data_IF_840930437190
#
_entry.id   IF_840930437190
#
_cell.length_a   1.000
_cell.length_b   1.000
_cell.length_c   1.000
_cell.angle_alpha   90.00
_cell.angle_beta   90.00
_cell.angle_gamma   90.00
#
_symmetry.space_group_name_H-M   'P 1'
#
loop_
_entity.id
_entity.type
_entity.pdbx_description
1 polymer ?
#
# COMPACT_ATOMS: atom_id res chain seq x y z
N UNK A 1 -7.69 21.74 9.94
CA UNK A 1 -8.31 20.61 10.69
C UNK A 1 -8.82 19.41 10.24
N UNK A 2 -7.54 18.57 9.62
CA UNK A 2 -8.04 17.65 8.97
C UNK A 2 -6.84 16.27 8.63
N UNK A 3 -6.56 15.90 10.06
CA UNK A 3 -5.66 14.81 9.80
C UNK A 3 -6.73 13.89 10.36
N UNK A 4 -7.42 12.94 9.47
CA UNK A 4 -8.19 11.60 10.04
C UNK A 4 -6.95 10.76 9.68
N UNK A 5 -7.53 10.27 11.68
CA UNK A 5 -6.23 9.42 11.84
C UNK A 5 -6.74 7.66 11.51
N UNK A 6 -6.07 7.42 10.40
CA UNK A 6 -6.29 5.99 10.23
C UNK A 6 -5.63 4.82 11.13
N UNK A 7 -5.73 3.75 11.69
CA UNK A 7 -4.99 2.81 12.98
C UNK A 7 -5.03 1.73 11.76
N UNK A 8 -3.69 1.53 11.15
CA UNK A 8 -2.92 0.31 10.65
C UNK A 8 -2.86 -0.47 11.81
N UNK A 9 -3.03 -1.69 11.49
CA UNK A 9 -2.66 -3.12 11.99
C UNK A 9 -1.11 -3.51 11.28
N UNK A 10 -0.11 -3.36 12.10
CA UNK A 10 1.01 -3.69 11.81
C UNK A 10 0.53 -5.44 11.85
N UNK A 11 1.45 -6.03 10.92
CA UNK A 11 1.33 -7.86 10.71
C UNK A 11 2.86 -8.24 10.70
N UNK A 12 2.74 -9.59 11.27
CA UNK A 12 4.17 -9.99 11.41
C UNK A 12 3.98 -11.05 11.12
N UNK A 13 4.84 -12.26 11.50
CA UNK A 13 4.66 -13.44 11.03
C UNK A 13 3.13 -14.32 10.76
N UNK A 14 3.34 -15.45 10.14
CA UNK A 14 2.01 -16.34 9.48
C UNK A 14 1.24 -16.93 10.76
N UNK A 15 2.08 -17.57 12.16
CA UNK A 15 1.73 -17.69 13.11
C UNK A 15 0.49 -17.63 13.93
N UNK A 16 0.70 -15.98 13.93
CA UNK A 16 0.38 -14.52 14.37
C UNK A 16 -0.77 -14.28 13.53
N UNK A 17 -0.32 -14.22 12.71
CA UNK A 17 -1.50 -13.50 11.57
C UNK A 17 -2.84 -13.57 12.48
N UNK A 18 -3.41 -14.93 12.01
CA UNK A 18 -5.04 -14.94 12.10
C UNK A 18 -5.62 -14.10 13.36
N UNK A 19 -4.56 -14.35 14.43
CA UNK A 19 -4.56 -13.60 16.18
C UNK A 19 -5.11 -12.19 15.61
N UNK A 20 -4.37 -11.26 14.94
CA UNK A 20 -3.79 -9.87 14.33
C UNK A 20 -5.44 -9.45 13.98
N UNK A 21 -5.53 -10.32 12.54
CA UNK A 21 -6.80 -10.31 11.79
C UNK A 21 -7.69 -10.52 12.39
N UNK A 22 -8.12 -10.99 12.95
CA UNK A 22 -9.49 -11.62 14.06
C UNK A 22 -9.63 -10.51 14.44
N UNK A 23 -8.92 -10.26 15.70
CA UNK A 23 -8.97 -8.68 16.60
C UNK A 23 -9.13 -7.34 15.50
N UNK A 24 -8.64 -7.46 14.48
CA UNK A 24 -8.48 -5.90 13.65
C UNK A 24 -9.44 -5.90 13.20
N UNK A 25 -10.36 -7.36 12.93
CA UNK A 25 -11.67 -7.30 12.06
C UNK A 25 -12.75 -6.69 13.32
N UNK A 26 -12.81 -7.32 14.41
CA UNK A 26 -13.78 -6.68 15.16
C UNK A 26 -13.62 -5.34 15.96
N UNK A 27 -12.49 -5.11 15.85
CA UNK A 27 -12.15 -3.47 15.70
C UNK A 27 -13.00 -2.89 14.70
N UNK A 28 -12.77 -3.18 13.47
CA UNK A 28 -13.00 -2.40 12.40
C UNK A 28 -14.75 -2.72 12.48
N UNK A 29 -15.33 -3.98 13.02
CA UNK A 29 -16.62 -4.06 13.28
C UNK A 29 -17.07 -3.27 14.25
N UNK A 30 -16.51 -2.52 14.96
CA UNK A 30 -16.99 -1.76 16.02
C UNK A 30 -16.72 -0.09 15.67
N UNK A 31 -15.63 0.15 15.26
CA UNK A 31 -14.93 1.47 15.05
C UNK A 31 -15.15 1.96 13.34
N UNK A 32 -15.61 1.35 12.74
CA UNK A 32 -15.49 1.34 11.23
C UNK A 32 -16.66 1.64 11.06
N UNK A 33 -18.02 2.44 11.36
CA UNK A 33 -19.08 2.92 11.03
C UNK A 33 -19.39 3.90 10.22
N UNK A 34 -18.55 4.73 10.21
CA UNK A 34 -19.36 6.27 9.11
C UNK A 34 -17.97 6.06 8.45
N UNK A 35 -16.98 5.41 8.33
CA UNK A 35 -15.66 5.65 7.54
C UNK A 35 -14.84 4.48 8.05
N UNK A 36 -13.62 4.10 7.15
CA UNK A 36 -12.60 3.19 7.67
C UNK A 36 -11.72 3.68 8.20
N UNK A 37 -11.85 3.43 9.21
CA UNK A 37 -10.21 4.33 10.53
C UNK A 37 -9.88 3.12 10.52
N UNK A 38 -9.92 2.12 11.54
CA UNK A 38 -9.04 0.77 11.63
C UNK A 38 -9.05 -0.07 10.04
N UNK A 39 -7.17 0.03 9.22
CA UNK A 39 -7.03 -0.46 7.96
C UNK A 39 -5.91 -2.14 9.00
N UNK A 40 -6.83 -3.41 8.44
CA UNK A 40 -5.93 -5.04 8.31
C UNK A 40 -4.51 -4.76 7.14
N UNK A 41 -3.67 -5.49 7.23
CA UNK A 41 -3.00 -5.19 6.49
C UNK A 41 -2.93 -6.99 5.95
N UNK A 42 -3.04 -6.62 4.50
CA UNK A 42 -3.16 -8.47 3.88
C UNK A 42 -1.47 -8.19 2.93
N UNK A 43 -1.10 -9.38 2.94
CA UNK A 43 0.55 -9.49 3.09
C UNK A 43 0.52 -10.54 1.43
N UNK A 44 0.21 -9.76 0.25
CA UNK A 44 0.76 -10.25 -0.88
C UNK A 44 1.41 -11.53 -1.64
N UNK A 45 2.35 -11.45 -0.53
CA UNK A 45 3.03 -12.53 -0.77
C UNK A 45 2.97 -13.43 -0.52
N UNK A 46 1.57 -14.22 0.41
CA UNK A 46 1.16 -15.24 0.75
C UNK A 46 0.76 -15.97 -0.10
N UNK A 47 0.08 -17.39 -0.67
CA UNK A 47 -0.82 -17.86 -1.78
C UNK A 47 -2.45 -17.32 -1.07
N UNK A 48 -2.85 -17.36 0.13
CA UNK A 48 -3.85 -17.09 0.94
C UNK A 48 -4.48 -15.72 0.96
N UNK A 49 -3.26 -14.71 0.96
CA UNK A 49 -3.89 -13.27 0.56
C UNK A 49 -5.28 -12.92 0.13
N UNK A 50 -5.60 -13.56 -1.28
CA UNK A 50 -6.89 -13.13 -1.65
C UNK A 50 -7.45 -13.73 -1.08
N UNK A 51 -8.13 -15.41 -0.58
CA UNK A 51 -9.05 -15.82 -0.19
C UNK A 51 -9.01 -14.51 1.33
N UNK A 52 -7.97 -14.53 2.00
CA UNK A 52 -8.33 -13.81 3.10
C UNK A 52 -9.05 -12.31 3.04
N UNK A 53 -8.67 -11.55 1.98
CA UNK A 53 -9.40 -10.30 1.45
C UNK A 53 -10.72 -10.59 0.90
N UNK A 54 -10.67 -11.44 0.39
CA UNK A 54 -12.58 -11.60 -0.09
C UNK A 54 -13.46 -12.12 0.96
N UNK A 55 -13.52 -12.73 1.72
CA UNK A 55 -13.81 -13.58 3.07
C UNK A 55 -14.11 -11.85 3.85
N UNK A 56 -12.80 -11.67 4.11
CA UNK A 56 -13.05 -10.34 5.30
C UNK A 56 -13.80 -9.16 4.48
N UNK A 57 -13.55 -9.30 2.99
CA UNK A 57 -14.85 -8.09 2.17
C UNK A 57 -16.07 -8.78 2.46
N UNK A 58 -16.42 -9.57 2.44
CA UNK A 58 -17.88 -10.89 2.82
C UNK A 58 -18.56 -10.10 4.37
N UNK A 59 -17.30 -10.69 4.89
CA UNK A 59 -17.79 -10.29 6.28
C UNK A 59 -18.37 -8.54 6.68
N UNK A 60 -17.32 -7.59 6.09
CA UNK A 60 -17.83 -6.75 6.08
C UNK A 60 -19.08 -5.88 5.73
N UNK A 61 -19.63 -6.52 3.83
CA UNK A 61 -20.74 -6.53 3.68
C UNK A 61 -21.45 -6.76 4.48
N UNK A 62 -21.85 -8.51 5.00
CA UNK A 62 -22.60 -8.98 5.84
C UNK A 62 -23.29 -8.15 7.00
N UNK A 63 -21.81 -7.68 7.56
CA UNK A 63 -22.16 -7.02 9.12
C UNK A 63 -22.12 -5.56 8.66
N UNK A 64 -21.95 -4.71 7.42
CA UNK A 64 -22.25 -3.37 7.40
C UNK A 64 -21.77 -2.32 7.93
N UNK A 65 -20.28 -2.88 7.74
CA UNK A 65 -19.69 -1.97 8.48
C UNK A 65 -18.17 -1.42 7.33
N UNK A 66 -17.13 -0.24 7.68
CA UNK A 66 -16.59 0.14 6.10
C UNK A 66 -15.64 -0.78 6.48
N UNK A 67 -14.92 -1.24 5.49
CA UNK A 67 -13.70 -2.26 5.30
C UNK A 67 -12.62 -1.33 4.66
N UNK A 68 -11.83 -1.83 5.52
CA UNK A 68 -10.23 -0.52 5.42
C UNK A 68 -9.30 -2.43 5.07
N UNK A 69 -8.43 -2.11 3.83
CA UNK A 69 -7.64 -2.55 3.66
C UNK A 69 -6.07 -1.83 3.26
N UNK A 70 -4.93 -2.81 3.97
CA UNK A 70 -3.54 -2.02 3.29
C UNK A 70 -2.85 -3.13 2.90
N UNK A 71 -2.76 -2.88 1.61
CA UNK A 71 -2.18 -3.87 0.38
C UNK A 71 -0.77 -3.49 0.95
N UNK A 72 0.15 -4.78 1.05
CA UNK A 72 1.49 -5.25 0.72
C UNK A 72 2.02 -5.91 0.49
N UNK A 73 3.13 -5.69 -0.26
CA UNK A 73 3.91 -7.40 -0.44
C UNK A 73 4.14 -8.13 0.51
N UNK A 74 4.82 -7.45 1.28
CA UNK A 74 5.14 -8.47 3.00
C UNK A 74 7.03 -7.93 2.96
N UNK A 75 7.02 -8.33 4.09
CA UNK A 75 8.38 -7.65 4.35
C UNK A 75 8.87 -9.23 5.51
N UNK A 76 8.40 -10.27 5.34
CA UNK A 76 8.90 -11.40 6.20
C UNK A 76 9.35 -13.58 4.99
N UNK A 77 9.38 -12.85 3.88
CA UNK A 77 9.31 -13.99 3.06
C UNK A 77 10.28 -14.86 3.13
N UNK A 78 11.76 -14.60 3.47
CA UNK A 78 13.13 -15.45 3.86
C UNK A 78 12.42 -15.80 5.22
N UNK A 79 11.98 -15.52 6.08
CA UNK A 79 11.68 -16.06 7.32
C UNK A 79 10.74 -17.09 7.37
N UNK A 80 10.04 -16.92 6.19
CA UNK A 80 9.02 -17.99 6.32
C UNK A 80 8.94 -19.16 5.31
N UNK A 81 10.03 -18.77 4.59
CA UNK A 81 10.70 -20.17 3.81
C UNK A 81 11.41 -20.80 4.45
N UNK A 82 12.23 -20.49 5.41
CA UNK A 82 13.27 -20.72 6.56
C UNK A 82 12.81 -21.94 6.91
N UNK A 83 11.52 -20.77 7.97
CA UNK A 83 10.56 -22.07 8.87
C UNK A 83 9.93 -23.19 8.37
N UNK A 84 8.74 -23.03 7.28
CA UNK A 84 8.36 -23.96 6.66
C UNK A 84 9.37 -25.63 6.25
N UNK A 85 10.62 -24.50 5.80
CA UNK A 85 11.93 -25.62 5.19
C UNK A 85 11.90 -26.76 7.21
N UNK A 86 12.34 -25.89 7.67
CA UNK A 86 12.74 -26.75 8.94
C UNK A 86 11.44 -27.29 9.60
N UNK A 87 10.32 -27.06 9.79
CA UNK A 87 8.98 -27.52 10.48
C UNK A 87 8.53 -28.63 9.07
N UNK A 88 8.98 -28.70 7.93
CA UNK A 88 8.36 -29.79 6.95
C UNK A 88 7.14 -29.67 6.69
N UNK A 89 6.79 -28.30 6.62
CA UNK A 89 5.19 -27.89 6.19
C UNK A 89 5.32 -26.91 5.03
N UNK A 90 4.04 -27.30 4.14
CA UNK A 90 4.20 -26.55 2.31
C UNK A 90 4.48 -25.21 2.76
N UNK A 91 5.41 -24.62 2.00
CA UNK A 91 5.59 -23.02 1.83
C UNK A 91 4.74 -22.30 1.24
N UNK A 92 4.03 -21.17 2.32
CA UNK A 92 2.60 -20.43 2.67
C UNK A 92 3.21 -18.98 1.33
N UNK A 93 4.54 -19.11 1.29
CA UNK A 93 4.64 -18.22 0.10
C UNK A 93 4.23 -18.58 -1.15
N UNK A 94 4.24 -17.25 -2.10
CA UNK A 94 4.37 -17.40 -3.47
C UNK A 94 5.91 -17.26 -4.13
N UNK A 95 5.81 -18.31 -4.81
CA UNK A 95 6.94 -18.89 -5.78
C UNK A 95 8.21 -18.25 -6.05
N UNK A 96 7.52 -16.76 -7.03
CA UNK A 96 8.72 -15.89 -7.45
C UNK A 96 7.69 -14.56 -6.97
N UNK A 97 8.67 -13.69 -7.34
CA UNK A 97 8.31 -11.83 -7.40
C UNK A 97 6.96 -11.68 -8.16
N UNK A 98 7.41 -12.18 -9.42
CA UNK A 98 6.40 -11.78 -10.37
C UNK A 98 4.81 -12.96 -10.09
N UNK A 99 4.99 -13.83 -9.41
CA UNK A 99 3.58 -14.36 -8.58
C UNK A 99 3.18 -13.20 -7.31
N UNK A 100 4.15 -12.99 -6.52
CA UNK A 100 3.96 -12.41 -5.85
C UNK A 100 3.29 -10.40 -6.03
N UNK A 101 3.85 -10.71 -6.98
CA UNK A 101 2.88 -8.92 -8.06
C UNK A 101 1.97 -9.09 -8.51
N UNK A 102 1.39 -10.35 -9.16
CA UNK A 102 0.38 -11.16 -9.70
C UNK A 102 -1.06 -11.43 -8.69
N UNK A 103 -0.29 -11.78 -7.33
CA UNK A 103 -1.18 -11.73 -6.31
C UNK A 103 -1.88 -10.30 -6.09
N UNK A 104 -0.77 -9.37 -5.76
CA UNK A 104 -1.22 -8.22 -5.38
C UNK A 104 -2.11 -7.77 -6.03
N UNK A 105 -1.77 -7.62 -7.50
CA UNK A 105 -2.86 -7.57 -8.85
C UNK A 105 -4.30 -7.66 -8.37
N UNK A 106 -4.27 -9.09 -8.04
CA UNK A 106 -5.58 -9.57 -8.26
C UNK A 106 -6.50 -9.11 -6.76
N UNK A 107 -5.52 -9.06 -5.57
CA UNK A 107 -6.05 -8.90 -4.38
C UNK A 107 -6.72 -7.29 -4.68
N UNK A 108 -5.75 -6.59 -5.36
CA UNK A 108 -6.19 -5.42 -5.70
C UNK A 108 -7.65 -4.99 -6.22
N UNK A 109 -7.42 -5.92 -7.54
CA UNK A 109 -8.61 -5.91 -8.42
C UNK A 109 -9.71 -6.11 -7.73
N UNK A 110 -10.06 -7.53 -6.52
CA UNK A 110 -10.75 -7.35 -6.22
C UNK A 110 -11.38 -6.47 -5.39
N UNK A 111 -10.70 -5.83 -4.99
CA UNK A 111 -11.42 -4.76 -4.02
C UNK A 111 -11.91 -3.68 -4.57
N UNK A 112 -11.07 -3.30 -5.95
CA UNK A 112 -11.54 -2.44 -7.10
C UNK A 112 -13.11 -3.41 -7.76
N UNK A 113 -13.53 -3.84 -8.10
CA UNK A 113 -14.46 -4.71 -8.06
C UNK A 113 -15.66 -4.43 -7.39
N UNK A 114 -15.29 -4.94 -5.81
CA UNK A 114 -16.65 -4.62 -5.08
C UNK A 114 -16.57 -2.89 -4.68
N UNK A 115 -15.66 -1.68 -4.97
CA UNK A 115 -15.99 -0.52 -4.89
C UNK A 115 -16.80 -0.39 -6.08
N UNK A 116 -16.51 -0.79 -7.52
CA UNK A 116 -16.99 -0.33 -8.31
C UNK A 116 -18.50 -1.20 -8.35
N UNK A 117 -19.30 -2.10 -7.76
CA UNK A 117 -20.59 -2.61 -7.27
C UNK A 117 -21.30 -1.73 -6.23
N UNK A 118 -20.52 -1.16 -5.67
CA UNK A 118 -21.26 -0.37 -4.60
C UNK A 118 -21.70 1.13 -5.59
N UNK A 119 -20.82 1.78 -6.12
CA UNK A 119 -20.88 2.72 -7.40
C UNK A 119 -22.20 2.63 -7.89
N UNK A 120 -22.23 1.20 -8.83
CA UNK A 120 -23.17 1.00 -9.63
C UNK A 120 -24.46 0.42 -8.39
N UNK A 121 -24.41 0.25 -7.93
CA UNK A 121 -25.79 0.35 -7.02
C UNK A 121 -26.02 1.63 -6.60
N UNK A 122 -25.35 2.89 -6.58
CA UNK A 122 -25.81 4.03 -5.58
C UNK A 122 -25.20 4.26 -4.09
N UNK A 123 -24.55 3.02 -3.25
CA UNK A 123 -23.79 3.21 -2.41
C UNK A 123 -22.48 3.93 -2.35
N UNK A 124 -22.19 4.61 -1.26
CA UNK A 124 -21.41 5.44 -0.91
C UNK A 124 -19.99 4.14 -1.18
N UNK A 125 -18.92 4.53 -2.43
CA UNK A 125 -17.93 3.51 -2.52
C UNK A 125 -16.47 4.22 -1.29
N UNK A 126 -16.75 4.70 -0.21
CA UNK A 126 -15.98 5.09 0.39
C UNK A 126 -16.36 3.86 1.20
N UNK A 127 -17.31 2.65 1.34
CA UNK A 127 -17.87 1.57 2.71
C UNK A 127 -16.26 0.73 2.61
N UNK A 128 -15.42 0.90 1.51
CA UNK A 128 -13.94 -0.07 1.52
C UNK A 128 -13.49 1.40 1.06
N UNK A 129 -11.93 0.96 1.89
CA UNK A 129 -10.88 2.20 2.16
C UNK A 129 -9.58 1.13 1.67
N UNK A 130 -9.10 1.26 0.87
CA UNK A 130 -8.00 0.81 0.34
C UNK A 130 -6.50 1.60 0.62
N UNK A 131 -5.39 1.38 0.95
CA UNK A 131 -3.90 1.69 0.91
C UNK A 131 -2.86 0.91 0.38
N UNK A 132 -2.59 1.50 -0.80
CA UNK A 132 -1.69 0.50 -1.95
C UNK A 132 -0.48 0.83 -1.02
N UNK A 133 0.61 0.45 -0.26
CA UNK A 133 1.33 -0.07 0.18
C UNK A 133 2.88 -0.34 -0.69
N UNK A 134 3.29 0.54 -1.83
CA UNK A 134 4.14 -0.08 -2.60
C UNK A 134 5.24 1.36 -2.85
N UNK A 135 6.23 0.34 -3.09
CA UNK A 135 7.73 1.22 -4.00
C UNK A 135 7.89 0.75 -5.63
N UNK A 136 7.13 0.07 -5.85
CA UNK A 136 6.83 -0.53 -7.10
C UNK A 136 6.75 0.19 -8.08
N UNK A 137 7.04 1.27 -9.43
CA UNK A 137 6.58 1.84 -10.36
C UNK A 137 5.50 1.64 -10.71
N UNK A 138 5.37 0.46 -11.65
CA UNK A 138 4.60 -1.22 -12.26
C UNK A 138 3.28 -1.27 -11.59
N UNK A 139 3.65 -1.38 -10.25
CA UNK A 139 1.68 -1.65 -9.10
C UNK A 139 1.52 -0.36 -9.01
N UNK A 140 2.45 0.70 -8.88
CA UNK A 140 1.72 2.30 -8.68
C UNK A 140 0.36 2.53 -10.01
N UNK A 141 1.49 2.38 -11.00
CA UNK A 141 0.54 2.84 -12.23
C UNK A 141 -0.34 1.37 -12.83
N UNK A 142 -0.24 0.72 -12.59
CA UNK A 142 -1.15 -0.52 -12.67
C UNK A 142 -2.57 -0.26 -11.87
N UNK A 143 -2.17 0.62 -10.38
CA UNK A 143 -3.57 0.89 -9.52
C UNK A 143 -3.92 2.18 -9.84
N UNK A 144 -3.40 3.05 -10.74
CA UNK A 144 -4.01 4.38 -10.70
C UNK A 144 -5.03 3.70 -12.31
N UNK A 145 -4.14 2.58 -12.79
CA UNK A 145 -4.70 2.96 -14.31
C UNK A 145 -5.79 1.91 -14.52
N UNK A 146 -6.03 1.29 -13.00
CA UNK A 146 -7.59 0.08 -12.59
C UNK A 146 -8.50 1.11 -11.96
N UNK A 147 -8.04 2.13 -11.65
CA UNK A 147 -8.86 3.08 -11.08
C UNK A 147 -9.47 3.63 -12.06
N UNK A 148 -9.23 4.70 -13.11
CA UNK A 148 -9.58 5.49 -14.56
C UNK A 148 -10.48 4.16 -15.13
N UNK A 149 -9.88 2.96 -15.00
CA UNK A 149 -11.18 2.05 -15.85
C UNK A 149 -12.31 1.37 -15.28
N UNK A 150 -12.11 1.82 -13.64
CA UNK A 150 -13.37 1.61 -13.32
C UNK A 150 -14.25 3.06 -12.64
N UNK A 151 -13.65 4.24 -13.16
CA UNK A 151 -14.19 6.03 -12.89
C UNK A 151 -14.11 5.94 -11.22
N UNK A 152 -13.07 5.86 -10.38
CA UNK A 152 -12.39 5.74 -9.26
C UNK A 152 -11.85 7.03 -9.13
N UNK A 153 -12.04 8.27 -8.83
CA UNK A 153 -11.38 9.65 -8.62
C UNK A 153 -10.59 9.59 -7.96
N UNK A 154 -9.74 10.67 -7.35
CA UNK A 154 -8.44 11.00 -6.35
C UNK A 154 -9.54 11.63 -5.03
N UNK A 155 -10.67 11.85 -5.76
CA UNK A 155 -11.87 13.00 -5.09
C UNK A 155 -12.51 12.02 -4.27
N UNK A 156 -12.81 10.76 -4.84
CA UNK A 156 -13.38 9.82 -3.99
C UNK A 156 -12.99 9.57 -2.69
N UNK A 157 -11.98 10.06 -2.52
CA UNK A 157 -10.91 9.20 -1.67
C UNK A 157 -10.98 7.78 -1.08
N UNK A 158 -11.31 6.97 -1.91
CA UNK A 158 -11.36 5.08 -1.68
C UNK A 158 -10.23 5.08 -1.20
N UNK A 159 -9.13 5.54 -1.94
CA UNK A 159 -7.40 5.09 -2.24
C UNK A 159 -6.51 5.80 -1.88
N UNK A 160 -5.58 5.59 -1.14
CA UNK A 160 -4.20 6.20 -0.71
C UNK A 160 -3.16 5.05 -1.14
N UNK A 161 -1.63 5.75 -1.46
CA UNK A 161 -1.05 5.71 -1.87
C UNK A 161 0.11 5.93 -0.28
N UNK A 162 0.50 4.35 0.10
CA UNK A 162 1.65 4.17 1.46
C UNK A 162 3.14 3.99 0.94
N UNK A 163 4.02 4.92 1.20
CA UNK A 163 5.32 4.95 0.85
C UNK A 163 6.10 5.01 2.08
N UNK A 164 7.34 4.37 1.80
CA UNK A 164 8.47 4.94 3.29
C UNK A 164 8.96 6.37 3.11
N UNK A 165 9.01 6.91 4.32
CA UNK A 165 10.17 8.35 4.58
C UNK A 165 11.55 7.56 3.44
N UNK A 166 12.24 8.99 2.68
CA UNK A 166 12.95 8.44 2.35
C UNK A 166 13.43 7.27 1.18
N UNK A 167 12.26 7.07 0.44
CA UNK A 167 12.95 6.08 -0.72
C UNK A 167 11.54 6.60 -1.76
N UNK A 168 12.00 6.73 -2.88
CA UNK A 168 11.14 6.60 -3.94
C UNK A 168 10.30 8.08 -4.02
N UNK A 169 10.69 9.58 -3.63
CA UNK A 169 10.20 10.44 -3.75
C UNK A 169 9.60 11.10 -4.39
N UNK A 170 10.50 10.82 -5.88
CA UNK A 170 9.88 10.59 -7.97
C UNK A 170 8.87 10.06 -7.87
N UNK A 171 8.20 9.02 -6.66
CA UNK A 171 6.86 8.42 -7.05
C UNK A 171 5.75 9.12 -6.23
N UNK A 172 6.19 9.48 -4.98
CA UNK A 172 5.32 10.32 -4.05
C UNK A 172 4.73 11.40 -4.67
N UNK A 173 5.66 12.25 -4.88
CA UNK A 173 5.22 13.97 -5.24
C UNK A 173 4.72 14.05 -6.54
N UNK A 174 4.66 13.31 -7.86
CA UNK A 174 3.65 13.11 -8.84
C UNK A 174 2.40 12.55 -8.45
N UNK A 175 2.20 11.83 -7.42
CA UNK A 175 1.01 10.97 -7.07
C UNK A 175 0.00 12.37 -6.11
N UNK A 176 0.81 13.11 -5.00
CA UNK A 176 0.29 14.17 -4.92
C UNK A 176 0.12 15.19 -5.59
N UNK A 177 0.77 15.40 -6.19
CA UNK A 177 0.23 16.68 -7.08
C UNK A 177 -0.91 16.45 -8.45
N UNK A 178 -1.09 15.21 -8.23
CA UNK A 178 -2.50 14.76 -9.57
C UNK A 178 -3.07 14.53 -8.73
N UNK A 179 -3.63 15.20 -6.95
CA UNK A 179 -4.35 15.14 -6.34
C UNK A 179 -4.61 13.64 -5.62
N UNK A 180 -3.65 12.47 -5.78
CA UNK A 180 -4.11 11.39 -4.77
C UNK A 180 -3.35 11.59 -3.69
N UNK A 181 -4.50 11.04 -2.28
CA UNK A 181 -3.68 10.74 -1.13
C UNK A 181 -2.39 10.11 -0.69
N UNK A 182 -1.42 10.63 -0.68
CA UNK A 182 -0.21 9.55 -0.52
C UNK A 182 0.44 10.33 0.93
N UNK A 183 0.58 8.98 1.45
CA UNK A 183 0.96 8.95 2.64
C UNK A 183 2.68 8.54 2.65
N UNK A 184 2.90 9.08 3.81
CA UNK A 184 4.80 8.57 4.39
C UNK A 184 4.61 7.60 5.64
N UNK A 185 5.54 6.94 5.61
CA UNK A 185 5.60 5.78 6.83
C UNK A 185 6.87 6.56 7.63
N UNK A 186 6.61 7.11 8.84
CA UNK A 186 8.11 7.41 9.69
C UNK A 186 8.34 6.76 10.34
N UNK A 187 8.91 6.06 10.48
CA UNK A 187 9.60 5.14 11.97
C UNK A 187 9.54 6.14 13.11
N UNK A 188 9.44 6.53 14.54
CA UNK A 188 10.09 7.62 15.45
C UNK A 188 10.25 6.70 16.70
N UNK A 189 11.14 7.17 17.26
CA UNK A 189 11.24 6.36 18.73
C UNK A 189 12.52 6.16 18.60
N UNK A 190 13.21 6.10 19.87
CA UNK A 190 14.44 6.36 20.33
C UNK A 190 15.67 4.73 19.07
N UNK A 191 16.85 5.01 19.12
CA UNK A 191 18.00 4.49 18.31
C UNK A 191 17.66 2.79 18.45
N UNK A 192 18.09 2.31 19.35
CA UNK A 192 17.79 1.00 20.05
C UNK A 192 16.93 0.55 19.64
N UNK A 193 15.70 0.97 19.37
CA UNK A 193 14.02 0.17 19.09
C UNK A 193 13.88 0.33 17.46
N UNK A 194 14.47 1.37 16.99
CA UNK A 194 13.98 1.58 15.61
C UNK A 194 15.32 0.53 15.16
N UNK A 195 16.44 0.42 15.68
CA UNK A 195 17.06 -0.79 15.27
C UNK A 195 16.94 -2.27 14.09
N UNK A 196 16.30 -2.79 14.73
CA UNK A 196 15.40 -3.76 13.75
C UNK A 196 14.53 -3.47 12.82
N UNK A 197 13.88 -2.27 12.85
CA UNK A 197 13.27 -1.89 11.72
C UNK A 197 13.91 -1.02 10.76
N UNK A 198 15.30 -0.85 10.85
CA UNK A 198 16.49 0.01 10.01
C UNK A 198 17.06 -1.33 9.27
N UNK A 199 17.40 -2.65 10.12
CA UNK A 199 17.97 -3.32 9.93
C UNK A 199 17.71 -3.90 8.98
N UNK A 200 15.92 -4.50 8.91
CA UNK A 200 14.56 -5.05 7.57
C UNK A 200 15.11 -4.15 6.70
N UNK A 201 14.67 -2.97 6.79
CA UNK A 201 15.24 -1.83 5.73
C UNK A 201 16.42 -1.71 4.60
N UNK A 202 17.26 -2.51 5.76
CA UNK A 202 18.67 -2.44 4.61
C UNK A 202 18.84 -3.63 4.00
N UNK A 203 18.38 -4.58 4.60
CA UNK A 203 18.05 -6.03 4.12
C UNK A 203 17.07 -6.07 2.48
N UNK A 204 16.13 -5.06 2.56
CA UNK A 204 15.10 -4.78 1.34
C UNK A 204 15.72 -3.78 0.65
N UNK A 205 16.46 -3.13 1.17
CA UNK A 205 17.06 -1.65 0.39
C UNK A 205 18.19 -2.46 -0.21
N UNK A 206 18.92 -3.74 -0.18
CA UNK A 206 19.54 -4.24 -1.26
C UNK A 206 19.57 -3.93 -2.81
N UNK A 207 18.25 -3.93 -2.94
CA UNK A 207 17.93 -3.51 -4.29
C UNK A 207 17.90 -1.78 -4.36
N UNK A 208 17.71 -1.33 -3.40
CA UNK A 208 17.49 0.24 -3.46
C UNK A 208 18.67 1.23 -4.36
N UNK A 209 19.57 0.50 -4.01
CA UNK A 209 20.83 1.23 -5.14
C UNK A 209 20.95 1.33 -6.32
N UNK A 210 19.82 0.40 -6.72
CA UNK A 210 18.78 0.93 -8.65
C UNK A 210 17.89 2.10 -8.42
N UNK A 211 17.69 2.34 -7.59
CA UNK A 211 16.09 3.66 -6.93
C UNK A 211 16.73 5.00 -7.29
N UNK A 212 18.10 4.70 -5.95
CA UNK A 212 18.61 6.00 -5.72
C UNK A 212 19.57 6.43 -6.82
N UNK A 213 19.56 5.22 -7.61
CA UNK A 213 20.99 5.96 -8.81
C UNK A 213 19.68 6.86 -9.78
N UNK A 214 18.28 6.34 -10.05
CA UNK A 214 17.77 7.11 -11.03
C UNK A 214 16.93 8.28 -10.41
N UNK A 215 16.61 8.29 -8.74
CA UNK A 215 16.45 9.36 -8.09
C UNK A 215 17.63 10.40 -8.07
N UNK A 216 18.90 10.31 -8.35
CA UNK A 216 19.82 11.34 -8.26
C UNK A 216 20.07 11.78 -9.96
N UNK A 217 19.58 11.13 -10.87
CA UNK A 217 19.78 11.24 -12.01
C UNK A 217 18.26 12.33 -11.97
N UNK A 218 17.70 11.78 -12.12
CA UNK A 218 15.92 12.67 -12.05
C UNK A 218 16.10 14.15 -11.63
N UNK A 219 17.20 14.44 -10.32
CA UNK A 219 17.55 15.51 -9.51
C UNK A 219 18.00 15.96 -10.49
N UNK A 220 19.41 15.69 -10.93
CA UNK A 220 20.39 16.39 -11.92
C UNK A 220 19.52 16.66 -13.13
N UNK A 221 18.84 16.12 -13.59
CA UNK A 221 18.17 16.35 -15.15
C UNK A 221 16.64 17.65 -14.42
N UNK A 222 16.47 17.76 -13.14
CA UNK A 222 15.62 18.75 -12.82
C UNK A 222 16.41 19.91 -12.52
N UNK A 223 17.86 20.03 -12.07
CA UNK A 223 17.92 20.74 -11.35
C UNK A 223 18.96 21.54 -13.06
N UNK A 224 19.39 20.72 -14.21
CA UNK A 224 19.79 21.75 -15.31
C UNK A 224 18.53 21.98 -15.95
N UNK A 225 17.87 21.59 -16.05
CA UNK A 225 16.04 22.25 -16.27
C UNK A 225 16.03 23.53 -15.88
N UNK A 226 16.12 23.86 -14.44
CA UNK A 226 16.30 25.24 -13.70
C UNK A 226 17.23 26.40 -13.76
N UNK A 227 18.40 25.63 -13.93
CA UNK A 227 19.24 26.70 -14.60
C UNK A 227 19.30 27.03 -15.89
N UNK A 228 19.10 26.14 -16.86
CA UNK A 228 18.83 26.40 -18.34
C UNK A 228 18.08 27.12 -18.23
N UNK A 229 16.66 27.46 -17.48
CA UNK A 229 15.43 28.39 -17.40
C UNK A 229 15.45 29.66 -16.58
N UNK A 230 16.71 29.52 -15.97
CA UNK A 230 17.14 31.11 -15.29
C UNK A 230 16.00 30.77 -13.90
N UNK A 231 15.19 29.65 -13.64
CA UNK A 231 14.00 29.78 -12.45
C UNK A 231 14.34 28.86 -11.65
N UNK A 232 15.33 29.83 -10.56
CA UNK A 232 15.92 28.95 -8.95
C UNK A 232 14.75 28.99 -8.25
N UNK A 233 13.53 29.54 -8.03
CA UNK A 233 12.43 29.26 -7.46
C UNK A 233 11.85 28.80 -8.59
N UNK A 234 10.85 27.99 -8.19
CA UNK A 234 10.04 27.10 -9.16
C UNK A 234 8.64 26.91 -8.62
N UNK A 235 7.47 27.23 -8.66
CA UNK A 235 5.88 26.70 -8.54
C UNK A 235 5.80 25.89 -9.59
N UNK A 236 5.64 24.39 -9.50
CA UNK A 236 5.45 23.60 -10.84
C UNK A 236 3.53 24.17 -10.71
N UNK A 237 3.29 24.47 -11.44
CA UNK A 237 2.14 24.62 -12.23
C UNK A 237 1.48 23.18 -13.82
N UNK A 238 0.59 22.43 -13.50
CA UNK A 238 0.22 21.83 -14.50
C UNK A 238 -0.33 21.14 -14.57
N UNK A 239 -1.10 20.06 -15.57
CA UNK A 239 -1.62 18.31 -15.46
C UNK A 239 -0.55 17.72 -15.17
N UNK A 240 -0.27 17.36 -14.04
CA UNK A 240 0.38 15.73 -13.86
C UNK A 240 -0.27 14.71 -13.84
N UNK A 241 0.26 14.17 -14.98
CA UNK A 241 0.48 12.40 -15.04
C UNK A 241 1.60 11.74 -13.99
N UNK A 242 0.77 11.14 -12.91
CA UNK A 242 1.41 10.12 -11.74
C UNK A 242 2.26 8.89 -13.14
N UNK A 243 3.32 8.59 -12.69
CA UNK A 243 4.19 7.31 -12.84
C UNK A 243 3.71 7.08 -14.33
#
# INVERSE_FOLDING_TARGET
CWLEVGLFCVNHYTYIQPAISRITLEMMHKYNIEKAIVFNTYQCYLKEAINEVTTDLEQAQRQNFYFGAKLVRGAYIDQERARAAALGYPDPTNPTYEATSDMYHRTFTECLRRIKALKDRGEPPQKIAIMVASHNEDTVRFAIEKMKEIGVSPEDKVICFGQLLGMCDYITFPLGQAGYSAYKYIPYGPVNEVLPYLSRRAQENKGVLKKIQKEKKLLLTELGRRLAKGKIFYNPKGEYQPV
#
